data_IF_792159464008
#
_entry.id   IF_792159464008
#
_cell.length_a   1.000
_cell.length_b   1.000
_cell.length_c   1.000
_cell.angle_alpha   90.00
_cell.angle_beta   90.00
_cell.angle_gamma   90.00
#
_symmetry.space_group_name_H-M   'P 1'
#
loop_
_entity.id
_entity.type
_entity.pdbx_description
1 polymer ?
#
# COMPACT_ATOMS: atom_id res chain seq x y z
N UNK A 1 -16.41 -37.75 -0.64
CA UNK A 1 -15.31 -36.78 -0.50
C UNK A 1 -15.75 -35.43 -0.64
N UNK A 2 -15.59 -34.68 0.20
CA UNK A 2 -15.91 -33.71 0.20
C UNK A 2 -14.47 -32.79 1.02
N UNK A 3 -13.96 -31.79 0.09
CA UNK A 3 -12.77 -31.21 0.15
C UNK A 3 -12.77 -30.00 0.86
N UNK A 4 -12.19 -29.90 1.93
CA UNK A 4 -12.33 -29.02 2.79
C UNK A 4 -11.01 -27.46 2.24
N UNK A 5 -11.57 -26.94 1.14
CA UNK A 5 -10.29 -25.72 0.65
C UNK A 5 -9.78 -24.82 1.96
N UNK A 6 -8.67 -25.26 2.84
CA UNK A 6 -8.04 -24.05 3.68
C UNK A 6 -7.74 -22.95 3.23
N UNK A 7 -8.28 -21.72 3.72
CA UNK A 7 -7.98 -20.48 3.24
C UNK A 7 -6.39 -20.42 4.41
N UNK A 8 -5.26 -20.00 3.81
CA UNK A 8 -4.48 -19.88 4.55
C UNK A 8 -3.90 -18.31 5.17
N UNK A 9 -4.53 -18.40 6.26
CA UNK A 9 -4.36 -17.01 6.56
C UNK A 9 -2.64 -16.61 7.25
N UNK A 10 -2.25 -16.33 6.19
CA UNK A 10 -0.75 -15.53 5.97
C UNK A 10 -0.58 -14.25 7.29
N UNK A 11 -0.20 -14.77 8.12
CA UNK A 11 0.29 -13.61 9.34
C UNK A 11 1.42 -12.44 8.67
N UNK A 12 1.03 -11.36 9.18
CA UNK A 12 0.90 -10.13 8.60
C UNK A 12 2.24 -10.16 9.55
N UNK A 13 3.36 -10.09 8.92
CA UNK A 13 4.99 -9.38 9.56
C UNK A 13 4.69 -7.89 10.47
N UNK A 14 4.99 -7.91 11.20
CA UNK A 14 5.17 -6.90 12.16
C UNK A 14 5.96 -5.78 11.39
N UNK A 15 5.29 -4.34 10.96
CA UNK A 15 5.59 -3.66 10.29
C UNK A 15 6.60 -2.91 10.89
N UNK A 16 7.75 -2.73 10.19
CA UNK A 16 9.41 -2.04 10.47
C UNK A 16 8.45 -0.26 10.74
N UNK A 17 8.35 -0.11 11.56
CA UNK A 17 7.48 1.24 11.90
C UNK A 17 9.29 2.08 11.64
N UNK A 18 7.92 3.00 10.24
CA UNK A 18 8.86 3.95 9.51
C UNK A 18 7.96 5.40 10.33
N UNK A 19 8.55 6.34 10.38
CA UNK A 19 7.70 7.83 11.16
C UNK A 19 6.71 7.97 9.99
N UNK A 20 7.11 8.03 9.12
CA UNK A 20 5.97 8.36 7.95
C UNK A 20 5.19 7.29 7.22
N UNK A 21 5.28 6.38 8.25
CA UNK A 21 4.21 5.32 7.84
C UNK A 21 3.13 5.26 7.51
N UNK A 22 2.29 4.84 6.00
CA UNK A 22 0.93 4.88 6.45
C UNK A 22 0.17 3.84 5.66
N UNK A 23 -1.06 3.15 6.64
CA UNK A 23 -1.80 2.05 6.22
C UNK A 23 -2.57 2.17 5.79
N UNK A 24 -2.27 1.09 4.88
CA UNK A 24 -3.63 0.87 3.24
C UNK A 24 -4.90 0.49 4.22
N UNK A 25 -6.24 1.45 3.67
CA UNK A 25 -7.63 0.93 4.12
C UNK A 25 -8.10 0.83 3.44
N UNK A 26 -8.20 0.41 2.10
CA UNK A 26 -8.52 -0.45 1.43
C UNK A 26 -7.46 -0.90 -0.20
N UNK A 27 -7.91 -2.05 -0.65
CA UNK A 27 -7.55 -2.28 -1.86
C UNK A 27 -8.19 -2.51 -2.93
N UNK A 28 -8.56 -2.22 -3.86
CA UNK A 28 -9.46 -2.75 -4.90
C UNK A 28 -8.54 -3.44 -6.51
N UNK A 29 -8.83 -4.77 -6.59
CA UNK A 29 -7.93 -5.20 -8.29
C UNK A 29 -9.62 -4.80 -8.97
N UNK A 30 -8.79 -4.40 -10.20
CA UNK A 30 -9.70 -4.46 -11.41
C UNK A 30 -9.23 -5.61 -12.32
N UNK A 31 -8.07 -5.99 -12.79
CA UNK A 31 -7.38 -7.08 -13.22
C UNK A 31 -6.13 -7.86 -12.40
N UNK A 32 -6.00 -8.76 -12.83
CA UNK A 32 -4.27 -9.22 -12.29
C UNK A 32 -2.93 -8.21 -12.48
N UNK A 33 -3.12 -7.10 -13.08
CA UNK A 33 -2.27 -6.27 -13.15
C UNK A 33 -2.62 -4.98 -12.99
N UNK A 34 -3.77 -4.50 -12.48
CA UNK A 34 -4.16 -3.60 -12.43
C UNK A 34 -5.13 -3.34 -11.10
N UNK A 35 -4.38 -2.12 -9.73
CA UNK A 35 -5.39 -2.23 -8.54
C UNK A 35 -4.87 -0.70 -8.20
N UNK A 36 -5.77 -0.36 -7.79
CA UNK A 36 -6.09 0.88 -6.81
C UNK A 36 -6.17 0.77 -5.22
N UNK A 37 -5.54 1.15 -4.58
CA UNK A 37 -5.53 1.11 -2.59
C UNK A 37 -5.67 2.60 -2.76
N UNK A 38 -6.07 2.19 -1.13
CA UNK A 38 -6.46 3.72 -0.53
C UNK A 38 -5.39 3.89 0.78
N UNK A 39 -4.39 4.92 1.10
CA UNK A 39 -3.95 5.00 2.83
C UNK A 39 -4.77 6.07 3.32
N UNK A 40 -4.04 5.89 4.90
CA UNK A 40 -4.53 7.04 5.77
C UNK A 40 -3.73 8.09 5.35
N UNK A 41 -4.33 9.62 5.47
CA UNK A 41 -4.14 10.68 4.74
C UNK A 41 -3.42 11.61 6.14
N UNK A 42 -1.90 11.83 6.13
CA UNK A 42 -1.50 12.19 7.03
C UNK A 42 -1.74 13.91 6.73
N UNK A 43 -2.24 14.28 8.09
CA UNK A 43 -2.64 15.49 8.67
C UNK A 43 -1.65 16.83 7.97
N UNK A 44 -0.18 16.86 7.46
CA UNK A 44 0.42 17.49 7.13
C UNK A 44 0.76 17.79 6.24
N UNK A 45 0.15 16.07 5.02
CA UNK A 45 -0.30 16.15 3.62
C UNK A 45 -0.99 17.33 2.76
N UNK A 46 -0.07 18.10 2.35
CA UNK A 46 -1.12 19.14 1.13
C UNK A 46 -0.32 18.68 -0.19
N UNK A 47 -1.50 19.07 -0.85
CA UNK A 47 -1.27 18.86 -2.47
C UNK A 47 -2.19 19.36 -3.45
N UNK A 48 -1.75 19.59 -4.67
CA UNK A 48 -2.64 20.25 -5.43
C UNK A 48 -2.96 19.20 -6.92
N UNK A 49 -4.42 19.23 -6.88
CA UNK A 49 -4.98 18.39 -8.08
C UNK A 49 -3.73 17.97 -9.48
N UNK A 50 -3.01 16.85 -9.82
CA UNK A 50 -2.02 16.48 -10.42
C UNK A 50 -0.57 16.62 -9.95
N UNK A 51 -0.17 16.55 -8.66
CA UNK A 51 0.97 16.52 -8.21
C UNK A 51 0.85 14.75 -7.67
N UNK A 52 2.25 14.61 -7.51
CA UNK A 52 2.42 12.92 -7.09
C UNK A 52 3.13 12.90 -6.12
N UNK A 53 3.23 12.04 -5.31
CA UNK A 53 3.92 11.13 -4.30
C UNK A 53 4.89 9.81 -4.50
N UNK A 54 5.87 10.12 -3.79
CA UNK A 54 6.83 9.23 -3.78
C UNK A 54 6.23 8.28 -2.75
N UNK A 55 5.55 6.88 -3.15
CA UNK A 55 5.46 5.68 -2.03
C UNK A 55 6.41 4.80 -2.46
N UNK A 56 6.78 3.81 -1.50
CA UNK A 56 7.66 2.80 -1.36
C UNK A 56 7.66 2.02 -0.14
N UNK A 57 7.90 0.46 -0.47
CA UNK A 57 8.26 -0.18 0.47
C UNK A 57 9.99 -0.46 0.98
N UNK A 58 9.97 -0.98 2.38
CA UNK A 58 11.26 -1.79 2.43
C UNK A 58 11.73 -2.96 1.82
N UNK A 59 13.00 -2.87 0.82
CA UNK A 59 13.30 -4.51 0.35
C UNK A 59 13.95 -5.22 1.11
N UNK A 60 14.14 -6.18 1.09
CA UNK A 60 14.50 -7.65 2.47
C UNK A 60 16.29 -6.94 2.48
N UNK A 61 16.98 -6.40 1.88
CA UNK A 61 18.00 -5.66 2.45
C UNK A 61 17.81 -4.35 3.07
N UNK A 62 16.98 -3.72 3.13
CA UNK A 62 16.68 -2.72 4.37
C UNK A 62 16.88 -1.08 3.40
N UNK A 63 16.70 -1.49 1.77
CA UNK A 63 17.14 -0.12 0.83
C UNK A 63 15.38 0.24 0.92
N UNK A 64 14.68 1.76 0.82
CA UNK A 64 13.70 1.95 0.29
C UNK A 64 13.57 1.75 -1.16
N UNK A 65 12.55 0.88 -1.51
CA UNK A 65 11.93 1.40 -3.06
C UNK A 65 11.04 1.89 -3.28
N UNK A 66 11.09 3.59 -3.89
CA UNK A 66 10.39 4.07 -3.66
C UNK A 66 10.33 4.35 -5.13
N UNK A 67 8.95 4.64 -5.23
CA UNK A 67 8.09 5.39 -6.76
C UNK A 67 7.37 5.76 -6.64
N UNK A 68 7.30 7.11 -7.75
CA UNK A 68 6.12 8.03 -7.78
C UNK A 68 5.06 7.72 -8.80
N UNK A 69 4.15 8.24 -7.96
CA UNK A 69 2.44 7.70 -7.56
C UNK A 69 1.65 8.90 -8.13
N UNK A 70 0.69 9.34 -8.97
CA UNK A 70 -0.28 10.13 -8.87
C UNK A 70 -1.36 10.11 -7.87
N UNK A 71 -1.63 11.29 -7.06
CA UNK A 71 -2.41 11.32 -6.38
C UNK A 71 -3.72 11.09 -7.33
N UNK A 72 -4.61 9.96 -7.10
CA UNK A 72 -5.85 9.99 -7.74
C UNK A 72 -7.23 10.63 -7.00
N UNK A 73 -7.05 10.80 -5.81
CA UNK A 73 -8.25 11.25 -5.06
C UNK A 73 -7.84 12.82 -4.56
N UNK A 74 -8.96 13.65 -4.49
CA UNK A 74 -9.03 15.11 -3.82
C UNK A 74 -8.94 15.25 -2.74
#
# INVERSE_FOLDING_TARGET
>A
MTGTLTVTENAVPKPKTLPDAQTVTAVTHWTDRLFSFRVSRPQTLRFRSGEFVMIGLMDDNGRPLLRAYSIASP
#
